data_IF_079936485311
#
_entry.id   IF_079936485311
#
_cell.length_a   1.000
_cell.length_b   1.000
_cell.length_c   1.000
_cell.angle_alpha   90.00
_cell.angle_beta   90.00
_cell.angle_gamma   90.00
#
_symmetry.space_group_name_H-M   'P 1'
#
loop_
_entity.id
_entity.type
_entity.pdbx_description
1 polymer ?
#
# COMPACT_ATOMS: atom_id res chain seq x y z
N UNK A 1 -26.29 -14.38 5.44
CA UNK A 1 -25.09 -15.83 5.36
C UNK A 1 -24.46 -14.84 3.77
N UNK A 2 -23.67 -13.98 3.97
CA UNK A 2 -22.82 -13.44 2.90
C UNK A 2 -22.23 -14.57 2.47
N UNK A 3 -21.65 -14.62 0.99
CA UNK A 3 -20.66 -15.32 0.31
C UNK A 3 -19.23 -15.32 0.85
N UNK A 4 -18.81 -15.67 1.28
CA UNK A 4 -17.05 -15.39 1.32
C UNK A 4 -16.48 -15.11 -0.58
N UNK A 5 -17.23 -14.10 -0.96
CA UNK A 5 -16.22 -13.77 -2.46
C UNK A 5 -14.76 -13.33 -1.20
N UNK A 6 -13.92 -14.14 -1.73
CA UNK A 6 -12.97 -13.38 -1.43
C UNK A 6 -12.46 -11.99 -1.31
N UNK A 7 -11.81 -11.84 -0.19
CA UNK A 7 -11.45 -10.42 0.32
C UNK A 7 -11.12 -9.29 -0.79
N UNK A 8 -11.44 -8.76 -1.63
CA UNK A 8 -11.07 -7.43 -2.87
C UNK A 8 -11.40 -6.22 -1.28
N UNK A 9 -10.17 -5.54 -1.55
CA UNK A 9 -10.06 -4.60 -0.87
C UNK A 9 -11.16 -3.52 -1.33
N UNK A 10 -12.01 -2.98 -0.50
CA UNK A 10 -13.01 -1.96 -1.11
C UNK A 10 -12.08 -0.61 -1.62
N UNK A 11 -12.84 -0.15 -2.32
CA UNK A 11 -12.29 0.76 -3.30
C UNK A 11 -12.09 2.32 -1.80
N UNK A 12 -12.57 2.80 -0.90
CA UNK A 12 -11.84 3.34 -0.15
C UNK A 12 -10.48 2.64 0.74
N UNK A 13 -10.69 1.75 1.10
CA UNK A 13 -9.38 1.57 1.49
C UNK A 13 -8.35 1.36 0.44
N UNK A 14 -8.32 1.23 -0.38
CA UNK A 14 -7.64 0.63 -1.46
C UNK A 14 -7.09 2.08 -1.75
N UNK A 15 -8.20 3.34 -1.94
CA UNK A 15 -7.77 4.97 -2.21
C UNK A 15 -6.58 5.13 -1.44
N UNK A 16 -7.20 4.82 -0.09
CA UNK A 16 -6.03 5.12 0.83
C UNK A 16 -4.78 4.71 1.19
N UNK A 17 -4.55 3.54 0.62
CA UNK A 17 -3.39 2.91 0.68
C UNK A 17 -2.45 3.27 -0.58
N UNK A 18 -2.72 4.04 -1.39
CA UNK A 18 -2.05 4.41 -2.75
C UNK A 18 -1.97 5.73 -2.14
N UNK A 19 -3.06 6.23 -1.58
CA UNK A 19 -2.04 7.46 -0.81
C UNK A 19 -1.16 7.61 0.11
N UNK A 20 -0.91 6.85 1.04
CA UNK A 20 0.00 6.37 2.20
C UNK A 20 1.58 6.01 1.07
N UNK A 21 1.49 4.89 0.38
CA UNK A 21 2.41 4.59 -0.74
C UNK A 21 3.34 5.65 -1.43
N UNK A 22 2.38 6.68 -2.02
CA UNK A 22 2.73 8.10 -2.27
C UNK A 22 3.47 9.00 -1.37
N UNK A 23 3.03 9.14 -0.25
CA UNK A 23 3.31 10.38 0.56
C UNK A 23 4.74 9.44 1.12
N UNK A 24 4.79 8.68 1.74
CA UNK A 24 6.10 7.58 2.10
C UNK A 24 6.89 7.52 0.82
N UNK A 25 6.47 7.68 0.17
CA UNK A 25 7.74 7.27 -1.32
C UNK A 25 8.40 8.83 -1.50
N UNK A 26 7.49 9.80 -1.74
CA UNK A 26 7.62 11.17 -1.88
C UNK A 26 8.95 12.02 -0.68
N UNK A 27 8.63 11.71 0.61
CA UNK A 27 9.03 11.47 1.55
C UNK A 27 10.47 11.04 1.79
N UNK A 28 10.52 10.05 1.50
CA UNK A 28 12.03 9.18 0.94
C UNK A 28 13.11 9.69 -0.27
N UNK A 29 12.04 10.30 -1.32
CA UNK A 29 12.89 11.35 -2.22
C UNK A 29 13.39 12.51 -1.63
N UNK A 30 12.42 13.28 -1.25
CA UNK A 30 12.41 14.29 -0.43
C UNK A 30 13.96 14.47 0.66
N UNK A 31 13.95 13.14 1.59
CA UNK A 31 14.86 13.26 1.81
C UNK A 31 16.22 12.16 1.85
N UNK A 32 16.05 12.26 0.10
CA UNK A 32 17.33 12.12 -0.44
C UNK A 32 17.51 10.84 -1.02
N UNK A 33 16.82 9.76 -0.42
CA UNK A 33 16.55 8.45 -0.74
C UNK A 33 16.83 8.00 -2.28
N UNK A 34 17.62 6.99 -2.80
CA UNK A 34 17.35 6.72 -4.24
C UNK A 34 15.89 6.07 -4.45
N UNK A 35 15.56 5.99 -5.74
CA UNK A 35 14.07 5.58 -5.97
C UNK A 35 13.73 4.13 -5.56
N UNK A 36 14.96 2.65 -5.40
CA UNK A 36 14.60 1.89 -5.01
C UNK A 36 14.28 1.78 -3.55
N UNK A 37 15.21 2.71 -2.56
CA UNK A 37 14.74 2.46 -1.11
C UNK A 37 13.33 3.37 -1.08
N UNK A 38 12.82 4.39 -1.47
CA UNK A 38 11.77 5.41 -1.29
C UNK A 38 10.47 4.28 -1.71
N UNK A 39 10.98 3.30 -3.15
CA UNK A 39 9.91 2.29 -3.27
C UNK A 39 9.45 1.23 -1.85
N UNK A 40 10.55 1.00 -1.71
CA UNK A 40 10.08 -0.08 -0.45
C UNK A 40 9.87 0.68 0.51
N UNK A 41 10.46 1.83 0.98
CA UNK A 41 9.51 2.68 2.00
C UNK A 41 8.10 3.07 1.98
N UNK A 42 7.44 2.64 0.72
CA UNK A 42 6.29 3.77 0.29
C UNK A 42 5.21 2.26 0.05
N UNK A 43 6.21 1.01 -0.32
CA UNK A 43 5.27 -0.47 0.07
C UNK A 43 5.13 -0.80 1.51
N UNK A 44 6.16 -0.55 2.29
CA UNK A 44 6.24 -0.25 3.99
C UNK A 44 5.03 0.44 4.31
N UNK A 45 4.44 1.39 4.23
CA UNK A 45 3.72 2.82 4.41
C UNK A 45 2.06 2.38 3.96
N UNK A 46 2.01 1.34 2.77
CA UNK A 46 0.81 0.92 1.90
C UNK A 46 0.59 -0.10 3.11
N UNK A 47 1.53 -0.99 3.06
CA UNK A 47 1.23 -2.29 3.74
C UNK A 47 0.73 -2.08 5.24
N UNK A 48 1.31 -1.10 6.30
CA UNK A 48 0.94 -0.96 7.53
C UNK A 48 -0.53 -0.23 7.39
N UNK A 49 -0.66 0.64 6.71
CA UNK A 49 -2.33 1.15 6.31
C UNK A 49 -3.53 0.38 6.11
N UNK A 50 -3.34 -0.85 5.22
CA UNK A 50 -3.66 -1.58 5.10
C UNK A 50 -4.10 -2.34 6.13
N UNK A 51 -2.94 -2.81 7.05
CA UNK A 51 -2.94 -3.81 7.80
C UNK A 51 -4.28 -3.24 9.27
N UNK A 52 -3.53 -2.18 9.46
CA UNK A 52 -4.53 -1.23 10.44
C UNK A 52 -5.94 -0.60 9.98
N UNK A 53 -6.56 -0.74 8.98
CA UNK A 53 -7.57 -0.76 8.41
C UNK A 53 -8.62 -1.84 8.09
N UNK A 54 -7.66 -3.32 8.05
CA UNK A 54 -8.65 -4.18 7.59
C UNK A 54 -8.07 -5.39 9.06
N UNK A 55 -7.59 -4.79 9.73
CA UNK A 55 -7.26 -5.78 10.58
C UNK A 55 -6.48 -7.39 10.87
N UNK A 56 -5.73 -7.26 8.78
CA UNK A 56 -4.95 -8.15 8.73
C UNK A 56 -3.16 -8.26 9.01
N UNK A 57 -2.52 -9.50 9.37
CA UNK A 57 -1.22 -9.70 9.74
C UNK A 57 -0.30 -8.92 8.61
N UNK A 58 0.63 -7.83 8.94
CA UNK A 58 1.38 -7.57 8.44
C UNK A 58 1.98 -8.08 7.15
N UNK A 59 2.36 -9.28 7.15
CA UNK A 59 2.58 -10.27 6.18
C UNK A 59 2.09 -10.05 5.21
N UNK A 60 0.59 -10.37 5.58
CA UNK A 60 -0.80 -10.73 4.02
C UNK A 60 -0.83 -9.37 3.68
N UNK A 61 -1.21 -7.99 4.17
CA UNK A 61 -0.82 -6.55 4.23
C UNK A 61 0.63 -6.45 3.10
N UNK A 62 1.44 -6.94 3.23
CA UNK A 62 2.37 -6.71 2.39
C UNK A 62 2.32 -7.44 1.52
N UNK A 63 2.07 -8.84 1.06
CA UNK A 63 2.27 -9.27 -0.01
C UNK A 63 0.70 -9.28 -1.02
N UNK A 64 -0.25 -8.46 -0.38
CA UNK A 64 -1.44 -7.70 -1.22
C UNK A 64 -1.00 -6.24 -1.88
N UNK A 65 -0.35 -5.54 -0.64
CA UNK A 65 0.02 -4.47 -1.55
C UNK A 65 1.10 -4.94 -3.09
N UNK A 66 2.04 -5.70 -2.70
CA UNK A 66 3.26 -5.50 -3.61
C UNK A 66 2.25 -6.31 -5.10
N UNK A 67 1.00 -6.78 -4.47
CA UNK A 67 0.04 -7.37 -5.82
C UNK A 67 -0.36 -6.41 -6.86
N UNK A 68 -0.49 -4.90 -5.71
CA UNK A 68 -1.68 -3.81 -6.67
C UNK A 68 -0.68 -3.05 -7.27
N UNK A 69 0.58 -3.69 -7.71
CA UNK A 69 1.32 -2.41 -8.81
C UNK A 69 1.12 -0.96 -8.16
N UNK A 70 1.20 -0.55 -7.02
CA UNK A 70 1.10 0.63 -6.52
C UNK A 70 1.96 1.95 -7.37
N UNK A 71 2.81 1.77 -7.70
CA UNK A 71 3.42 2.94 -8.35
C UNK A 71 2.89 2.70 -9.33
N UNK A 72 2.56 2.40 -10.60
CA UNK A 72 1.43 2.50 -11.84
C UNK A 72 0.18 3.46 -10.93
N UNK A 73 -0.44 3.13 -9.80
CA UNK A 73 -1.86 3.68 -9.55
C UNK A 73 -1.62 5.33 -9.04
N UNK A 74 -0.07 5.17 -8.54
CA UNK A 74 -0.15 6.94 -7.85
C UNK A 74 0.46 7.39 -9.03
N UNK A 75 0.99 7.10 -9.83
CA UNK A 75 1.29 8.00 -11.53
C UNK A 75 0.06 7.93 -12.44
N UNK A 76 -1.01 7.63 -11.88
CA UNK A 76 -2.19 7.82 -12.64
C UNK A 76 -3.85 8.64 -12.43
#
# INVERSE_FOLDING_TARGET
MESPRGRTVDDTTREMVITAYAETFDEALDAGHDETTAHREGLTGAAMCLAAMTSIDDSLARSMVEAMDLRKLADA
#
